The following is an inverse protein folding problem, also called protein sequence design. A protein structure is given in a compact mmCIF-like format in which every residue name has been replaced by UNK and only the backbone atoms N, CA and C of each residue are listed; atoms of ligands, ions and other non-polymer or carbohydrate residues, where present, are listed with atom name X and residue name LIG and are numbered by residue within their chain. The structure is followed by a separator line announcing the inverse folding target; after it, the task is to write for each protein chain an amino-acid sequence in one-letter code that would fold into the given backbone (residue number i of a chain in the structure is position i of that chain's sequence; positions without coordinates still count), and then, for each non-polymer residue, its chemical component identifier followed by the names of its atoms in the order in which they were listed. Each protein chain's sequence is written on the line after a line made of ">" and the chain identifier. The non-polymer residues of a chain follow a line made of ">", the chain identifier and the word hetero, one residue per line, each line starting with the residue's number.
data_IF_787358992513
#
_entry.id   IF_787358992513
#
_cell.length_a   1.000
_cell.length_b   1.000
_cell.length_c   1.000
_cell.angle_alpha   90.00
_cell.angle_beta   90.00
_cell.angle_gamma   90.00
#
_symmetry.space_group_name_H-M   'P 1'
#
loop_
_entity.id
_entity.type
_entity.pdbx_description
1 polymer ?
#
# COMPACT_ATOMS: atom_id res chain seq x y z
N UNK A 1 0.68 1.70 23.66
CA UNK A 1 1.02 2.80 22.97
C UNK A 1 0.29 3.01 21.40
N UNK A 2 -0.53 3.97 21.31
CA UNK A 2 -0.96 4.43 20.50
C UNK A 2 -0.63 5.03 18.71
N UNK A 3 -0.72 5.09 17.71
CA UNK A 3 -0.50 5.61 16.72
C UNK A 3 -1.57 6.60 16.27
N UNK A 4 -1.33 7.54 15.07
CA UNK A 4 -1.99 8.16 14.62
C UNK A 4 -1.85 7.96 13.08
N UNK A 5 -3.09 8.38 12.59
CA UNK A 5 -3.23 8.09 11.15
C UNK A 5 -3.25 9.67 10.76
N UNK A 6 -2.59 9.46 9.63
CA UNK A 6 -2.82 11.62 9.67
C UNK A 6 -2.27 11.26 7.49
N UNK A 7 -2.87 12.78 7.06
CA UNK A 7 -1.92 12.79 5.64
C UNK A 7 -0.65 13.05 5.93
N UNK A 8 -0.47 12.74 4.44
CA UNK A 8 1.32 12.52 4.07
C UNK A 8 1.28 14.43 3.78
N UNK A 9 2.69 14.83 4.59
CA UNK A 9 3.30 16.20 4.05
C UNK A 9 4.68 16.13 3.67
N UNK A 10 4.85 17.05 2.16
CA UNK A 10 6.00 16.73 1.61
C UNK A 10 7.25 16.77 2.58
N UNK A 11 7.25 17.18 3.86
CA UNK A 11 7.99 17.77 4.94
C UNK A 11 8.53 15.98 5.17
N UNK A 12 7.44 15.09 5.10
CA UNK A 12 7.24 13.79 5.50
C UNK A 12 8.69 12.52 4.56
N UNK A 13 8.83 13.59 3.29
CA UNK A 13 9.36 12.77 1.99
C UNK A 13 10.25 11.65 1.93
N UNK A 14 11.55 12.54 2.87
CA UNK A 14 12.68 11.60 2.85
C UNK A 14 12.50 10.37 4.18
N UNK A 15 11.76 10.93 5.17
CA UNK A 15 11.20 9.68 5.65
C UNK A 15 10.78 8.52 5.46
N UNK A 16 9.59 9.36 4.51
CA UNK A 16 8.86 8.32 4.06
C UNK A 16 9.82 7.17 2.77
N UNK A 17 10.62 7.53 2.14
CA UNK A 17 11.47 7.02 1.05
C UNK A 17 12.24 5.67 2.00
N UNK A 18 13.04 6.05 3.20
CA UNK A 18 13.74 5.02 4.11
C UNK A 18 12.74 3.95 4.60
N UNK A 19 11.68 4.24 4.68
CA UNK A 19 10.61 3.46 5.29
C UNK A 19 9.86 2.69 3.99
N UNK A 20 10.13 3.09 3.15
CA UNK A 20 9.55 2.42 2.50
C UNK A 20 10.68 1.15 2.26
N UNK A 21 11.68 1.72 1.44
CA UNK A 21 12.96 1.07 1.64
C UNK A 21 13.35 0.21 2.43
N UNK A 22 13.42 0.30 4.00
CA UNK A 22 13.59 -1.10 4.91
C UNK A 22 12.05 -1.67 5.01
N UNK A 23 11.32 -1.33 4.62
CA UNK A 23 9.97 -2.86 4.97
C UNK A 23 10.09 -3.58 3.47
N UNK A 24 10.82 -3.45 2.51
CA UNK A 24 11.24 -3.97 1.42
C UNK A 24 12.69 -4.73 1.54
N UNK A 25 13.55 -4.57 2.10
CA UNK A 25 14.61 -5.26 2.55
C UNK A 25 15.01 -6.96 2.80
N UNK A 26 13.38 -7.20 3.56
CA UNK A 26 13.45 -8.68 3.43
C UNK A 26 12.90 -9.33 2.71
N UNK A 27 12.40 -9.07 1.42
CA UNK A 27 12.62 -9.55 0.21
C UNK A 27 13.91 -9.46 -0.85
N UNK A 28 14.64 -8.88 -0.51
CA UNK A 28 15.94 -8.33 -1.39
C UNK A 28 16.28 -10.01 -2.06
N UNK A 29 16.60 -11.01 -1.64
CA UNK A 29 16.73 -12.47 -1.89
C UNK A 29 15.80 -12.90 -2.74
N UNK A 30 14.94 -12.36 -2.97
CA UNK A 30 13.12 -12.47 -3.70
C UNK A 30 13.36 -11.81 -4.97
N UNK A 31 13.21 -10.38 -4.77
CA UNK A 31 13.44 -9.69 -6.44
C UNK A 31 14.05 -9.93 -7.10
N UNK A 32 14.32 -10.00 -8.60
CA UNK A 32 15.46 -10.16 -9.45
C UNK A 32 15.27 -8.11 -9.69
N UNK A 33 16.67 -7.72 -9.79
CA UNK A 33 17.42 -6.82 -10.01
C UNK A 33 16.67 -5.69 -9.04
N UNK A 34 17.36 -6.40 -7.83
CA UNK A 34 17.09 -5.88 -6.52
C UNK A 34 17.26 -3.88 -6.64
N UNK A 35 18.33 -3.75 -6.89
CA UNK A 35 18.77 -1.92 -7.24
C UNK A 35 18.04 -1.28 -7.91
N UNK A 36 17.96 -1.65 -9.12
CA UNK A 36 16.28 -1.06 -9.67
C UNK A 36 15.10 -0.86 -8.76
N UNK A 37 14.61 -2.29 -8.80
CA UNK A 37 13.48 -2.67 -7.71
C UNK A 37 13.39 -1.58 -6.82
N UNK A 38 14.34 -1.87 -6.05
CA UNK A 38 14.12 -0.86 -4.32
C UNK A 38 14.39 0.66 -4.73
N UNK A 39 14.89 1.31 -5.84
CA UNK A 39 14.81 2.51 -6.48
C UNK A 39 13.94 3.20 -6.75
N UNK A 40 12.50 2.21 -7.26
CA UNK A 40 11.15 2.76 -7.36
C UNK A 40 10.65 2.66 -6.33
N UNK A 41 10.93 1.84 -5.18
CA UNK A 41 10.26 1.59 -4.08
C UNK A 41 10.76 3.01 -3.36
N UNK A 42 12.11 3.54 -3.57
CA UNK A 42 12.19 4.64 -2.54
C UNK A 42 11.46 5.43 -3.03
N UNK A 43 10.92 5.60 -4.35
CA UNK A 43 10.30 6.89 -5.05
C UNK A 43 8.71 7.22 -4.92
N UNK A 44 8.73 6.07 -3.62
CA UNK A 44 6.83 6.56 -2.89
C UNK A 44 6.71 7.70 -2.80
N UNK A 45 7.10 8.75 -2.05
CA UNK A 45 6.85 10.14 -2.39
C UNK A 45 6.19 10.47 -3.25
N UNK A 46 6.57 10.38 -4.10
CA UNK A 46 6.12 10.72 -5.50
C UNK A 46 4.66 10.33 -6.17
N UNK A 47 3.62 9.13 -5.37
CA UNK A 47 2.80 8.09 -5.81
C UNK A 47 1.92 10.11 -5.09
N UNK A 48 2.08 11.05 -4.41
CA UNK A 48 1.41 12.43 -3.76
C UNK A 48 1.20 13.04 -4.87
N UNK A 49 1.78 12.71 -6.18
CA UNK A 49 1.36 13.62 -7.24
C UNK A 49 0.26 13.08 -7.90
N UNK A 50 -0.29 12.17 -8.08
CA UNK A 50 -1.76 11.24 -8.53
C UNK A 50 -1.97 10.60 -7.35
N UNK A 51 -1.94 10.36 -6.20
CA UNK A 51 -3.11 9.83 -5.32
C UNK A 51 -2.64 10.09 -3.80
N UNK A 52 -3.29 10.09 -2.94
CA UNK A 52 -3.02 10.63 -1.69
C UNK A 52 -2.27 9.60 -0.86
N UNK A 53 -1.47 10.40 0.08
CA UNK A 53 -0.39 9.37 0.80
C UNK A 53 -1.26 9.11 2.39
N UNK A 54 -1.34 8.37 2.75
CA UNK A 54 -2.13 8.49 4.13
C UNK A 54 -0.36 7.81 5.28
N UNK A 55 -0.26 8.07 6.48
CA UNK A 55 0.99 7.67 7.23
C UNK A 55 0.49 7.55 8.27
N UNK A 56 1.27 6.70 9.20
CA UNK A 56 0.90 6.02 10.70
C UNK A 56 2.04 7.04 11.21
N UNK A 57 1.85 7.87 12.49
CA UNK A 57 3.04 7.95 13.30
C UNK A 57 2.92 7.74 15.12
N UNK A 58 4.13 7.41 15.59
CA UNK A 58 4.10 7.00 16.87
C UNK A 58 5.03 8.36 16.96
N UNK A 59 4.86 8.71 18.27
CA UNK A 59 4.96 10.13 18.85
C UNK A 59 5.80 11.39 17.63
N UNK A 60 6.36 11.21 16.62
CA UNK A 60 6.60 12.18 15.45
C UNK A 60 7.44 11.51 14.26
N UNK A 61 7.38 10.09 14.76
CA UNK A 61 8.11 8.86 13.48
C UNK A 61 7.38 8.37 12.59
N UNK A 62 7.03 8.22 11.44
CA UNK A 62 6.68 7.52 10.74
C UNK A 62 6.78 6.29 10.67
N UNK A 63 5.66 5.15 11.19
CA UNK A 63 6.03 3.89 11.08
C UNK A 63 5.33 2.98 9.88
N UNK A 64 4.25 3.29 9.26
CA UNK A 64 3.87 2.81 8.35
C UNK A 64 3.14 3.96 7.39
N UNK A 65 2.94 3.71 6.34
CA UNK A 65 2.08 4.49 5.07
C UNK A 65 1.22 3.50 4.05
N UNK A 66 0.39 4.50 3.25
CA UNK A 66 0.06 3.72 2.43
C UNK A 66 -0.47 5.03 1.02
N UNK A 67 -0.80 4.55 -0.28
CA UNK A 67 -1.13 5.20 -0.90
C UNK A 67 -2.75 4.93 -1.19
N UNK A 68 -3.44 5.84 -1.50
CA UNK A 68 -5.01 5.76 -2.22
C UNK A 68 -5.10 6.39 -3.21
N UNK A 69 -5.50 5.66 -3.97
CA UNK A 69 -6.15 6.41 -5.83
C UNK A 69 -7.40 6.07 -5.28
N UNK A 70 -7.97 6.97 -5.99
CA UNK A 70 -9.42 7.52 -6.00
C UNK A 70 -9.99 6.91 -7.59
N UNK A 71 -11.21 6.54 -7.41
CA UNK A 71 -12.03 6.28 -9.17
C UNK A 71 -11.45 7.28 -9.70
N UNK A 72 -11.27 6.81 -11.07
CA UNK A 72 -11.15 7.16 -12.30
C UNK A 72 -9.81 8.40 -12.14
N UNK A 73 -9.06 8.37 -11.47
CA UNK A 73 -7.67 8.33 -11.42
C UNK A 73 -6.63 7.76 -11.98
N UNK A 74 -5.66 8.23 -12.56
CA UNK A 74 -4.57 7.20 -13.17
C UNK A 74 -4.38 6.03 -12.10
N UNK A 75 -3.93 4.86 -12.95
CA UNK A 75 -3.88 3.32 -11.99
C UNK A 75 -3.50 2.73 -13.61
N UNK A 76 -3.19 1.82 -12.60
CA UNK A 76 -2.32 0.33 -13.72
C UNK A 76 -3.72 -0.03 -14.41
N UNK A 77 -3.30 -0.35 -15.46
CA UNK A 77 -4.10 -0.56 -16.39
C UNK A 77 -4.99 -2.02 -16.03
N UNK A 78 -4.50 -2.82 -15.39
CA UNK A 78 -5.10 -4.19 -14.30
C UNK A 78 -6.12 -3.88 -13.88
N UNK A 79 -6.63 -2.62 -13.49
CA UNK A 79 -7.43 -2.28 -12.51
C UNK A 79 -8.27 -1.54 -13.30
N UNK A 80 -9.66 -1.25 -12.91
CA UNK A 80 -10.53 -0.97 -13.61
C UNK A 80 -10.48 0.39 -13.43
N UNK A 81 -11.27 1.57 -14.48
CA UNK A 81 -11.26 3.19 -13.98
C UNK A 81 -12.00 3.41 -12.70
N UNK A 82 -13.25 2.63 -12.96
CA UNK A 82 -13.71 3.26 -11.45
C UNK A 82 -13.60 2.60 -10.45
N UNK A 83 -12.57 1.85 -9.84
CA UNK A 83 -12.20 0.86 -8.24
C UNK A 83 -11.22 2.00 -8.06
N UNK A 84 -11.77 2.36 -6.49
CA UNK A 84 -10.71 2.66 -5.54
C UNK A 84 -9.29 1.80 -5.94
N UNK A 85 -8.41 2.21 -5.38
CA UNK A 85 -6.94 1.25 -5.19
C UNK A 85 -5.93 1.57 -4.35
N UNK A 86 -6.10 0.47 -3.14
CA UNK A 86 -4.93 0.98 -2.48
C UNK A 86 -3.73 0.27 -2.86
N UNK A 87 -2.56 1.33 -2.32
CA UNK A 87 -1.61 1.03 -3.39
C UNK A 87 0.14 1.21 -1.87
N UNK A 88 0.96 0.54 -2.20
CA UNK A 88 2.10 0.38 -1.66
C UNK A 88 2.01 0.73 -0.22
N UNK A 89 1.56 -0.82 0.61
CA UNK A 89 1.62 -0.59 2.29
C UNK A 89 2.60 -0.92 2.75
N UNK A 90 2.89 0.08 3.10
CA UNK A 90 4.51 -0.32 4.05
C UNK A 90 4.10 -0.32 5.39
N UNK A 91 5.25 -1.30 6.03
CA UNK A 91 4.97 -1.04 7.72
C UNK A 91 6.50 -1.09 8.15
N UNK A 92 6.74 -0.47 8.90
CA UNK A 92 8.81 -0.11 9.48
C UNK A 92 8.41 -1.94 10.56
N UNK A 93 9.43 -2.72 10.17
CA UNK A 93 9.28 -4.09 10.69
C UNK A 93 9.31 -3.64 12.33
N UNK A 94 10.29 -2.57 13.08
CA UNK A 94 10.16 -2.32 14.69
C UNK A 94 8.56 -2.27 14.57
N UNK A 95 7.43 -1.70 13.96
CA UNK A 95 6.04 -1.53 14.56
C UNK A 95 5.28 -2.65 13.66
N UNK A 96 5.55 -3.73 13.51
CA UNK A 96 4.69 -4.69 12.92
C UNK A 96 4.03 -5.43 14.17
N UNK A 97 2.76 -5.94 14.07
CA UNK A 97 2.03 -6.60 15.06
C UNK A 97 1.48 -5.56 16.07
N UNK A 98 1.15 -3.75 15.62
CA UNK A 98 0.15 -3.67 15.88
C UNK A 98 -1.23 -2.83 15.66
N UNK A 99 -0.97 -3.27 14.35
CA UNK A 99 -2.77 -2.80 13.63
C UNK A 99 -2.43 -1.96 12.87
N UNK A 100 -1.52 -1.33 12.72
CA UNK A 100 -0.78 -0.52 11.74
C UNK A 100 -1.20 -0.80 10.35
N UNK A 101 -1.25 -1.61 9.50
CA UNK A 101 -1.77 -2.05 8.62
C UNK A 101 -3.01 -1.89 7.92
N UNK A 102 -3.71 -2.66 9.32
CA UNK A 102 -5.26 -2.91 9.02
C UNK A 102 -5.44 -1.44 9.45
N UNK A 103 -4.85 -0.73 9.80
CA UNK A 103 -6.01 1.08 10.45
C UNK A 103 -5.38 1.76 8.65
N UNK A 104 -4.40 1.63 8.29
CA UNK A 104 -3.74 2.26 7.08
C UNK A 104 -4.74 1.18 6.10
N UNK A 105 -5.50 0.53 5.59
CA UNK A 105 -5.95 -0.28 5.13
C UNK A 105 -7.48 0.36 5.15
N UNK A 106 -8.31 0.11 6.37
CA UNK A 106 -9.16 0.91 6.81
C UNK A 106 -9.97 2.14 6.14
N UNK A 107 -8.25 2.81 6.44
CA UNK A 107 -8.59 4.15 5.89
C UNK A 107 -9.06 4.77 4.75
N UNK A 108 -8.04 3.56 3.86
CA UNK A 108 -8.15 3.80 2.43
C UNK A 108 -9.89 3.07 1.97
N UNK A 109 -10.21 2.24 2.74
CA UNK A 109 -11.69 1.63 2.55
C UNK A 109 -12.67 2.65 2.91
N UNK A 110 -12.41 3.94 3.77
CA UNK A 110 -13.24 4.89 4.65
C UNK A 110 -13.39 6.29 3.29
N UNK A 111 -12.28 6.36 2.58
CA UNK A 111 -12.19 7.08 1.67
C UNK A 111 -12.88 6.34 0.15
N UNK A 112 -12.63 5.45 0.27
CA UNK A 112 -12.82 5.15 -1.20
C UNK A 112 -14.29 5.49 -0.91
N UNK A 113 -15.44 4.59 0.16
CA UNK A 113 -16.92 5.32 0.56
C UNK A 113 -16.75 6.62 0.21
N UNK A 114 -16.23 7.08 1.20
CA UNK A 114 -15.90 9.14 0.41
C UNK A 114 -16.48 9.07 -0.65
N UNK A 115 -15.64 8.58 -1.73
CA UNK A 115 -15.61 8.76 -3.00
C UNK A 115 -16.74 7.77 -3.92
N UNK A 116 -17.45 7.61 -3.07
CA UNK A 116 -18.85 6.93 -4.19
C UNK A 116 -17.79 5.38 -4.92
N UNK A 117 -16.90 4.90 -4.33
CA UNK A 117 -16.47 3.43 -5.13
C UNK A 117 -17.50 2.29 -4.56
N UNK A 118 -17.64 1.76 -5.52
CA UNK A 118 -18.24 0.12 -4.92
C UNK A 118 -17.64 -0.77 -5.22
N UNK A 119 -16.20 -0.71 -5.55
CA UNK A 119 -15.21 -1.78 -5.44
C UNK A 119 -13.79 -1.14 -5.47
N UNK A 120 -12.87 -1.65 -4.38
CA UNK A 120 -11.65 -1.37 -3.83
C UNK A 120 -10.81 -2.07 -4.48
N UNK A 121 -9.86 -2.03 -4.69
CA UNK A 121 -8.50 -3.03 -5.20
C UNK A 121 -7.34 -2.82 -4.64
N UNK A 122 -6.27 -3.93 -4.65
CA UNK A 122 -4.65 -3.98 -4.54
C UNK A 122 -4.62 -5.13 -5.43
N UNK A 123 -3.32 -4.97 -5.70
CA UNK A 123 -2.26 -6.06 -6.11
C UNK A 123 -1.52 -6.33 -5.34
N UNK A 124 -1.04 -7.64 -5.01
CA UNK A 124 0.12 -8.28 -3.76
C UNK A 124 0.05 -9.35 -4.46
N UNK A 125 1.41 -9.92 -3.58
CA UNK A 125 1.85 -10.95 -3.45
C UNK A 125 1.51 -12.25 -2.49
N UNK A 126 2.02 -13.36 -2.72
CA UNK A 126 1.74 -14.73 -1.59
C UNK A 126 3.32 -14.49 -0.88
N UNK A 127 4.60 -13.79 -1.35
CA UNK A 127 5.61 -14.18 -0.39
C UNK A 127 5.29 -12.73 0.48
N UNK A 128 4.55 -11.91 0.72
CA UNK A 128 3.79 -11.02 1.52
C UNK A 128 3.09 -11.54 2.23
N UNK A 129 3.23 -12.46 3.08
CA UNK A 129 2.37 -13.72 3.70
C UNK A 129 1.37 -12.82 5.07
N UNK A 130 2.19 -11.85 5.48
CA UNK A 130 1.35 -11.08 6.62
C UNK A 130 0.77 -10.14 6.07
N UNK A 131 1.08 -9.53 5.17
CA UNK A 131 0.03 -8.21 4.24
C UNK A 131 -1.39 -9.15 3.94
N UNK A 132 -0.79 -9.95 3.00
CA UNK A 132 -2.16 -11.04 2.07
C UNK A 132 -2.84 -11.62 3.00
N UNK A 133 -2.60 -11.85 3.78
CA UNK A 133 -3.16 -12.96 5.35
C UNK A 133 -4.49 -11.88 5.89
N UNK A 134 -4.04 -10.46 6.12
CA UNK A 134 -4.68 -9.46 6.42
C UNK A 134 -5.99 -9.00 5.54
N UNK A 135 -5.26 -8.55 4.24
CA UNK A 135 -6.37 -8.06 3.29
C UNK A 135 -7.47 -9.56 3.04
N UNK A 136 -7.34 -10.63 3.20
CA UNK A 136 -7.90 -11.63 3.16
C UNK A 136 -9.00 -11.51 4.09
N UNK A 137 -8.52 -11.17 5.73
CA UNK A 137 -9.96 -11.38 7.10
C UNK A 137 -10.21 -9.80 6.63
N UNK A 138 -9.82 -8.78 6.29
CA UNK A 138 -10.05 -7.79 5.71
C UNK A 138 -12.08 -7.72 5.20
N UNK A 139 -11.71 -8.66 4.03
CA UNK A 139 -12.66 -8.95 2.81
C UNK A 139 -11.92 -8.96 1.59
N UNK A 140 -11.05 -9.00 1.48
CA UNK A 140 -10.39 -8.52 -0.40
C UNK A 140 -10.43 -10.26 -0.61
N UNK A 141 -10.62 -10.76 -2.03
CA UNK A 141 -10.90 -11.87 -2.22
C UNK A 141 -9.98 -11.63 -3.96
N UNK A 142 -9.59 -12.79 -4.24
CA UNK A 142 -8.04 -13.51 -5.24
C UNK A 142 -9.44 -12.87 -6.56
N UNK A 143 -9.04 -11.72 -7.51
CA UNK A 143 -10.11 -11.95 -8.63
C UNK A 143 -9.03 -12.29 -10.03
N UNK A 144 -7.54 -11.82 -10.00
CA UNK A 144 -7.03 -12.08 -10.92
C UNK A 144 -5.60 -12.14 -11.24
N UNK A 145 -5.02 -12.82 -12.12
CA UNK A 145 -3.43 -12.61 -12.06
C UNK A 145 -2.95 -10.90 -12.08
N UNK A 146 -2.08 -10.19 -11.49
CA UNK A 146 -1.66 -9.31 -12.31
C UNK A 146 -0.06 -9.60 -13.13
N UNK A 147 0.40 -8.41 -14.01
CA UNK A 147 1.75 -8.74 -14.32
C UNK A 147 2.55 -9.33 -13.16
N UNK A 148 4.06 -9.84 -13.39
CA UNK A 148 5.43 -10.57 -12.56
C UNK A 148 6.06 -8.59 -11.92
N UNK A 149 6.15 -8.79 -11.30
CA UNK A 149 7.06 -7.13 -11.09
C UNK A 149 7.92 -7.80 -10.50
N UNK A 150 9.61 -7.33 -10.98
CA UNK A 150 11.04 -7.85 -11.23
C UNK A 150 11.07 -9.33 -10.68
N UNK A 151 10.68 -10.26 -11.71
CA UNK A 151 10.72 -11.52 -11.07
C UNK A 151 9.61 -12.27 -10.13
N UNK A 152 8.39 -11.65 -9.52
CA UNK A 152 7.61 -11.84 -8.26
C UNK A 152 6.17 -11.73 -9.17
N UNK A 153 5.22 -13.32 -8.40
CA UNK A 153 4.20 -13.16 -9.19
C UNK A 153 3.11 -12.39 -8.22
N UNK A 154 2.06 -11.36 -8.60
CA UNK A 154 1.17 -10.87 -7.88
C UNK A 154 0.33 -11.40 -8.67
N UNK A 155 -1.36 -10.89 -7.72
CA UNK A 155 -2.75 -10.77 -7.86
C UNK A 155 -3.32 -9.68 -7.31
N UNK A 156 -4.26 -9.32 -7.97
CA UNK A 156 -5.11 -8.48 -7.97
C UNK A 156 -6.39 -9.07 -7.11
N UNK A 157 -6.63 -8.27 -6.00
CA UNK A 157 -7.45 -8.84 -5.49
C UNK A 157 -8.53 -7.36 -5.09
N UNK A 158 -9.77 -7.74 -4.71
CA UNK A 158 -10.91 -7.01 -4.72
C UNK A 158 -11.55 -6.84 -3.44
N UNK A 159 -12.74 -5.80 -3.22
CA UNK A 159 -13.53 -6.43 -2.60
C UNK A 159 -14.70 -5.20 -2.42
N UNK A 160 -15.77 -5.24 -2.49
CA UNK A 160 -17.43 -5.15 -2.48
C UNK A 160 -17.38 -3.85 -1.37
N UNK A 161 -17.63 -2.55 -1.13
CA UNK A 161 -17.75 -1.69 -0.40
C UNK A 161 -18.94 -0.90 -0.51
N UNK A 162 -20.29 -1.08 -0.36
CA UNK A 162 -21.53 -0.44 -0.67
C UNK A 162 -21.93 0.67 0.26
#
# INVERSE_FOLDING_TARGET
>A
MGFKVLDFSPQDSDELAKLAVSAFEQYKDIYDDWDVFISRIAAMPSLAESSEIIVAKIDSEIVGAVGYVAPHKPKAEFFEPEWAVVRMLVVTPKARGLGIGKALTEECIKRAKRDGAQTIALHTSQIMQTALAMYLRIGFKYKKAAPNIFGVEYGVYTMEIN
#
